data_IF_341792339000
#
_entry.id   IF_341792339000
#
_cell.length_a   1.000
_cell.length_b   1.000
_cell.length_c   1.000
_cell.angle_alpha   90.00
_cell.angle_beta   90.00
_cell.angle_gamma   90.00
#
_symmetry.space_group_name_H-M   'P 1'
#
loop_
_entity.id
_entity.type
_entity.pdbx_description
1 polymer ?
#
# COMPACT_ATOMS: atom_id res chain seq x y z
N UNK A 1 -5.33 5.70 23.29
CA UNK A 1 -4.32 6.23 22.08
C UNK A 1 -5.51 6.85 21.18
N UNK A 2 -5.22 8.02 20.56
CA UNK A 2 -5.59 8.63 19.35
C UNK A 2 -4.59 8.06 18.13
N UNK A 3 -4.29 6.71 17.07
CA UNK A 3 -4.10 6.97 16.23
C UNK A 3 -3.78 8.02 14.98
N UNK A 4 -2.52 8.61 15.11
CA UNK A 4 -2.09 9.26 14.13
C UNK A 4 -3.26 9.44 13.09
N UNK A 5 -4.24 10.10 12.55
CA UNK A 5 -4.59 10.30 11.50
C UNK A 5 -4.11 10.02 10.28
N UNK A 6 -3.62 9.35 9.22
CA UNK A 6 -2.84 9.14 7.96
C UNK A 6 -2.75 10.29 6.80
N UNK A 7 -2.18 10.93 6.66
CA UNK A 7 -1.92 11.98 5.51
C UNK A 7 -2.55 11.28 4.12
N UNK A 8 -2.82 10.25 3.76
CA UNK A 8 -3.36 9.41 2.77
C UNK A 8 -4.12 9.09 2.88
N UNK A 9 -5.46 8.53 1.73
CA UNK A 9 -6.42 7.10 1.98
C UNK A 9 -5.80 5.74 2.09
N UNK A 10 -4.07 5.77 1.32
CA UNK A 10 -3.17 5.09 1.43
C UNK A 10 -1.96 5.27 1.40
N UNK A 11 -1.24 4.53 2.49
CA UNK A 11 -0.33 5.11 2.68
C UNK A 11 0.96 3.69 2.87
N UNK A 12 2.23 3.83 2.06
CA UNK A 12 3.23 3.31 1.96
C UNK A 12 4.19 4.08 3.41
N UNK A 13 4.39 2.96 4.79
CA UNK A 13 5.01 2.91 5.24
C UNK A 13 6.60 2.96 5.16
N UNK A 14 7.61 3.82 6.09
CA UNK A 14 8.92 3.36 5.69
C UNK A 14 9.28 1.89 6.22
N UNK A 15 8.50 1.56 7.11
CA UNK A 15 8.49 -0.35 7.57
C UNK A 15 8.14 -1.33 6.65
N UNK A 16 8.03 -0.84 5.53
CA UNK A 16 7.05 -1.73 4.54
C UNK A 16 5.91 -2.20 4.79
N UNK A 17 5.15 -1.89 5.39
CA UNK A 17 3.59 -1.71 5.59
C UNK A 17 2.70 -0.67 4.76
N UNK A 18 1.69 -1.14 4.30
CA UNK A 18 0.11 -0.51 3.77
C UNK A 18 -0.50 -0.38 4.59
N UNK A 19 -0.65 1.17 4.07
CA UNK A 19 -1.73 1.37 5.96
C UNK A 19 -3.35 1.98 5.22
N UNK A 20 -4.45 2.10 5.60
CA UNK A 20 -5.35 3.08 5.01
C UNK A 20 -5.46 4.06 6.19
N UNK A 21 -6.17 5.25 5.81
CA UNK A 21 -6.15 6.36 6.31
C UNK A 21 -6.93 6.21 7.99
N UNK A 22 -7.65 5.28 8.12
CA UNK A 22 -7.93 4.75 9.26
C UNK A 22 -7.04 3.84 10.09
N UNK A 23 -5.54 3.49 9.69
CA UNK A 23 -4.63 2.51 9.86
C UNK A 23 -5.20 1.34 10.00
N UNK A 24 -6.11 1.17 8.77
CA UNK A 24 -6.09 -0.96 8.52
C UNK A 24 -4.69 -0.88 7.79
N UNK A 25 -4.70 -2.34 8.40
CA UNK A 25 -3.44 -3.01 7.21
C UNK A 25 -3.47 -3.68 6.33
N UNK A 26 -3.34 -3.47 5.17
CA UNK A 26 -3.56 -4.50 3.75
C UNK A 26 -2.88 -4.81 3.34
N UNK A 27 -1.26 -4.80 3.68
CA UNK A 27 -0.24 -5.31 3.60
C UNK A 27 1.33 -4.80 3.69
N UNK A 28 2.19 -5.55 2.06
CA UNK A 28 3.50 -4.82 2.18
C UNK A 28 3.85 -4.11 1.16
N UNK A 29 4.64 -3.30 0.99
CA UNK A 29 4.91 -2.90 -0.18
C UNK A 29 6.59 -3.00 -0.32
N UNK A 30 7.01 -3.01 -1.75
CA UNK A 30 8.42 -3.11 -1.72
C UNK A 30 9.05 -2.09 -2.74
N UNK A 31 10.00 -1.71 -3.30
CA UNK A 31 10.55 -1.35 -4.50
C UNK A 31 11.44 -2.46 -5.33
N UNK A 32 11.41 -2.03 -6.40
CA UNK A 32 12.71 -3.23 -7.15
C UNK A 32 13.55 -2.08 -7.76
N UNK A 33 14.69 -1.56 -7.64
CA UNK A 33 15.89 -0.74 -7.69
C UNK A 33 15.17 0.93 -7.75
N UNK A 34 14.48 0.71 -7.08
CA UNK A 34 14.32 2.24 -6.96
C UNK A 34 13.22 2.62 -8.25
N UNK A 35 12.55 1.46 -9.34
CA UNK A 35 12.18 2.06 -10.15
C UNK A 35 10.91 1.29 -10.29
N UNK A 36 10.49 0.07 -9.74
CA UNK A 36 9.25 -0.06 -9.31
C UNK A 36 8.90 -0.08 -8.47
N UNK A 37 7.66 0.10 -7.75
CA UNK A 37 6.90 0.00 -6.34
C UNK A 37 5.85 -1.47 -6.73
N UNK A 38 5.77 -2.61 -5.57
CA UNK A 38 5.33 -3.45 -5.81
C UNK A 38 4.24 -3.68 -4.47
N UNK A 39 3.27 -3.83 -4.45
CA UNK A 39 2.27 -4.64 -3.23
C UNK A 39 2.02 -6.03 -3.21
N UNK A 40 2.20 -6.18 -2.00
CA UNK A 40 1.39 -7.72 -1.36
C UNK A 40 0.88 -7.75 -0.64
N UNK A 41 -0.52 -8.63 -0.84
CA UNK A 41 -1.61 -7.88 0.19
C UNK A 41 -1.68 -8.90 1.50
N UNK A 42 -1.88 -8.34 2.47
CA UNK A 42 -2.36 -9.50 3.70
C UNK A 42 -2.40 -10.76 3.38
N UNK A 43 -2.00 -11.84 3.47
CA UNK A 43 -2.07 -13.17 3.46
C UNK A 43 -1.80 -13.67 1.79
N UNK A 44 -1.17 -13.15 1.29
CA UNK A 44 -0.65 -13.35 -0.12
C UNK A 44 0.60 -14.01 -0.14
N UNK A 45 0.96 -14.81 -1.08
CA UNK A 45 2.58 -14.68 -1.26
C UNK A 45 3.35 -14.26 -2.09
N UNK A 46 2.35 -13.86 -3.02
CA UNK A 46 2.40 -12.88 -4.68
C UNK A 46 1.74 -11.85 -4.45
N UNK A 47 2.64 -10.69 -5.61
CA UNK A 47 2.81 -9.47 -5.59
C UNK A 47 1.04 -9.45 -6.87
N UNK A 48 0.35 -8.19 -6.05
CA UNK A 48 -0.62 -8.15 -6.54
C UNK A 48 -0.62 -6.84 -7.76
N UNK A 49 -0.05 -5.89 -7.34
CA UNK A 49 0.21 -4.51 -8.34
C UNK A 49 1.57 -4.50 -7.92
N UNK A 50 1.73 -3.85 -9.33
CA UNK A 50 3.53 -3.02 -9.48
C UNK A 50 3.33 -2.11 -10.19
N UNK A 51 3.98 -0.74 -10.08
CA UNK A 51 4.00 0.51 -10.93
C UNK A 51 4.95 0.92 -10.39
N UNK A 52 5.41 2.13 -11.82
CA UNK A 52 6.80 2.87 -11.64
C UNK A 52 6.68 4.03 -11.50
N UNK A 53 5.33 4.49 -10.80
CA UNK A 53 5.27 5.27 -10.15
C UNK A 53 4.24 5.09 -8.49
N UNK A 54 4.44 5.49 -7.49
CA UNK A 54 3.95 5.49 -6.46
C UNK A 54 2.69 5.84 -5.99
N UNK A 55 2.43 7.12 -6.80
CA UNK A 55 1.03 7.30 -6.63
C UNK A 55 -0.16 6.46 -7.35
N UNK A 56 0.51 5.89 -8.62
CA UNK A 56 -0.08 4.59 -9.56
C UNK A 56 -0.36 3.46 -8.80
N UNK A 57 0.71 3.26 -7.84
CA UNK A 57 0.27 2.05 -7.03
C UNK A 57 -0.31 2.40 -5.79
N UNK A 58 -0.73 3.13 -5.36
CA UNK A 58 -1.68 3.76 -4.52
C UNK A 58 -2.90 3.86 -5.04
N UNK A 59 -3.05 4.36 -6.09
CA UNK A 59 -4.59 4.62 -7.09
C UNK A 59 -4.83 3.13 -6.75
N UNK A 60 -4.37 1.88 -7.38
CA UNK A 60 -4.59 0.70 -7.59
C UNK A 60 -5.32 -0.21 -6.49
N UNK A 61 -3.95 0.18 -5.40
CA UNK A 61 -4.78 -0.42 -4.02
C UNK A 61 -6.01 0.38 -3.24
N UNK A 62 -5.88 1.80 -3.62
CA UNK A 62 -7.52 2.04 -2.96
C UNK A 62 -8.54 1.53 -3.95
N UNK A 63 -8.41 1.39 -5.65
CA UNK A 63 -9.51 0.63 -5.72
C UNK A 63 -9.81 -0.62 -5.58
N UNK A 64 -8.83 -1.51 -5.43
CA UNK A 64 -9.01 -2.66 -5.05
C UNK A 64 -9.68 -2.92 -3.47
N UNK A 65 -9.35 -1.74 -2.46
CA UNK A 65 -9.45 -1.72 -1.09
C UNK A 65 -11.26 -1.45 -1.17
N UNK A 66 -11.50 -0.57 -2.22
CA UNK A 66 -13.17 -0.02 -2.61
C UNK A 66 -13.89 -1.38 -3.08
N UNK A 67 -13.13 -1.71 -4.09
CA UNK A 67 -14.03 -2.78 -4.53
C UNK A 67 -14.18 -4.33 -3.66
N UNK A 68 -13.42 -4.33 -2.86
CA UNK A 68 -13.69 -5.44 -1.08
C UNK A 68 -15.03 -5.74 -0.63
#
# INVERSE_FOLDING_TARGET
MKQPKMQFEINLMDDGSVLTADGEYLGTWSDINDAIYTFTPDGSEEELFAHSFVWGLCEQIKEWQSSK
#
